data_IF_197561529653
#
_entry.id   IF_197561529653
#
_cell.length_a   1.000
_cell.length_b   1.000
_cell.length_c   1.000
_cell.angle_alpha   90.00
_cell.angle_beta   90.00
_cell.angle_gamma   90.00
#
_symmetry.space_group_name_H-M   'P 1'
#
loop_
_entity.id
_entity.type
_entity.pdbx_description
1 polymer ?
#
# COMPACT_ATOMS: atom_id res chain seq x y z
N UNK A 1 30.12 0.67 45.66
CA UNK A 1 29.61 -0.03 43.62
C UNK A 1 30.73 0.90 43.39
N UNK A 2 31.31 0.18 42.35
CA UNK A 2 32.41 0.96 41.60
C UNK A 2 31.49 1.41 40.41
N UNK A 3 31.96 2.81 40.19
CA UNK A 3 30.83 3.39 39.20
C UNK A 3 31.52 2.96 38.00
N UNK A 4 30.89 2.65 36.65
CA UNK A 4 31.50 1.54 35.87
C UNK A 4 32.31 3.09 34.68
N UNK A 5 33.00 2.48 33.80
CA UNK A 5 34.37 2.93 33.11
C UNK A 5 32.96 4.49 32.50
N UNK A 6 33.11 5.48 32.33
CA UNK A 6 32.81 6.58 31.75
C UNK A 6 33.63 6.95 30.45
N UNK A 7 32.96 6.97 29.41
CA UNK A 7 33.56 7.50 27.92
C UNK A 7 33.08 8.84 27.85
N UNK A 8 33.62 9.79 27.50
CA UNK A 8 33.05 11.25 26.50
C UNK A 8 32.73 10.86 25.55
N UNK A 9 32.12 11.57 25.07
CA UNK A 9 30.92 11.03 23.77
C UNK A 9 31.03 12.61 23.33
N UNK A 10 31.56 13.08 22.26
CA UNK A 10 31.12 14.21 21.38
C UNK A 10 29.47 14.34 20.98
N UNK A 11 28.70 15.20 21.38
CA UNK A 11 27.00 14.88 21.02
C UNK A 11 27.13 15.36 19.26
N UNK A 12 27.77 15.70 18.57
CA UNK A 12 27.81 16.49 17.80
C UNK A 12 28.04 15.08 16.68
N UNK A 13 28.68 13.87 16.92
CA UNK A 13 29.13 12.70 16.25
C UNK A 13 28.21 11.72 16.48
N UNK A 14 27.86 11.70 17.98
CA UNK A 14 26.38 10.65 18.45
C UNK A 14 25.34 11.04 18.02
N UNK A 15 24.75 12.10 17.72
CA UNK A 15 24.01 12.82 16.68
C UNK A 15 23.62 12.41 15.11
N UNK A 16 25.18 12.70 15.11
CA UNK A 16 24.75 12.67 13.51
C UNK A 16 24.83 11.01 12.87
N UNK A 17 25.61 10.27 13.83
CA UNK A 17 25.41 8.84 13.94
C UNK A 17 24.22 7.88 13.83
N UNK A 18 23.50 8.44 15.27
CA UNK A 18 22.08 8.08 15.23
C UNK A 18 21.28 8.46 14.72
N UNK A 19 21.27 9.91 14.12
CA UNK A 19 20.45 10.21 12.66
C UNK A 19 20.49 9.47 11.59
N UNK A 20 21.95 9.07 11.02
CA UNK A 20 21.67 8.66 10.06
C UNK A 20 21.57 7.19 10.20
N UNK A 21 21.18 6.29 11.19
CA UNK A 21 21.35 5.01 11.30
C UNK A 21 19.74 5.09 11.48
N UNK A 22 18.97 6.29 11.93
CA UNK A 22 17.49 6.50 11.91
C UNK A 22 16.83 6.67 10.45
N UNK A 23 17.53 7.14 9.77
CA UNK A 23 16.90 7.94 8.44
C UNK A 23 17.28 6.59 7.09
N UNK A 24 18.09 5.87 7.48
CA UNK A 24 18.42 4.68 6.91
C UNK A 24 17.63 3.01 7.35
N UNK A 25 17.27 3.44 8.43
CA UNK A 25 15.63 2.46 8.98
C UNK A 25 14.72 2.60 8.68
N UNK A 26 14.46 4.30 8.77
CA UNK A 26 13.20 4.61 8.16
C UNK A 26 12.80 4.48 6.74
N UNK A 27 13.84 4.72 5.44
CA UNK A 27 14.46 4.43 4.01
C UNK A 27 13.73 2.53 4.42
N UNK A 28 14.66 1.89 4.85
CA UNK A 28 15.06 0.52 4.22
C UNK A 28 13.64 -0.22 4.83
N UNK A 29 13.24 -0.13 6.11
CA UNK A 29 12.21 -0.86 6.74
C UNK A 29 10.66 -0.18 7.09
N UNK A 30 10.80 0.64 6.45
CA UNK A 30 9.67 1.48 7.18
C UNK A 30 8.67 2.20 5.93
N UNK A 31 9.41 3.06 5.24
CA UNK A 31 8.72 3.98 4.13
C UNK A 31 8.36 3.51 3.05
N UNK A 32 9.59 2.70 2.26
CA UNK A 32 9.41 2.49 1.17
C UNK A 32 9.20 1.46 0.71
N UNK A 33 8.49 1.29 -0.30
CA UNK A 33 7.83 -0.16 -0.87
C UNK A 33 8.87 -1.39 -1.39
N UNK A 34 9.04 -2.44 -1.50
CA UNK A 34 10.09 -3.56 -2.05
C UNK A 34 9.08 -3.49 -3.46
N UNK A 35 10.32 -3.27 -4.75
CA UNK A 35 9.90 -2.99 -5.97
C UNK A 35 9.24 -4.68 -6.25
N UNK A 36 9.32 -5.63 -5.64
CA UNK A 36 9.14 -7.49 -6.28
C UNK A 36 7.78 -7.15 -5.78
N UNK A 37 7.28 -6.92 -4.38
CA UNK A 37 5.82 -7.53 -4.12
C UNK A 37 4.98 -5.89 -4.25
N UNK A 38 5.44 -4.87 -4.40
CA UNK A 38 4.96 -3.68 -3.80
C UNK A 38 4.27 -3.48 -2.72
N UNK A 39 5.01 -3.74 -1.33
CA UNK A 39 4.47 -3.61 -0.35
C UNK A 39 5.61 -2.87 0.60
N UNK A 40 4.62 -2.52 1.81
CA UNK A 40 6.24 -1.63 2.93
C UNK A 40 6.09 -3.24 4.11
N UNK A 41 7.02 -2.91 4.19
CA UNK A 41 7.44 -4.53 6.06
C UNK A 41 6.16 -4.50 6.58
N UNK A 42 5.08 -3.37 7.24
CA UNK A 42 4.07 -3.65 7.83
C UNK A 42 2.85 -4.22 6.89
N UNK A 43 2.99 -4.23 5.93
CA UNK A 43 1.79 -4.71 4.82
C UNK A 43 2.36 -6.03 4.30
N UNK A 44 3.47 -6.35 4.34
CA UNK A 44 3.76 -7.38 3.78
C UNK A 44 3.36 -8.81 5.52
N UNK A 45 3.80 -8.01 6.43
CA UNK A 45 3.80 -8.78 8.05
C UNK A 45 2.30 -9.17 7.79
N UNK A 46 1.23 -8.01 7.59
CA UNK A 46 -0.02 -8.28 7.90
C UNK A 46 -0.49 -9.47 7.15
N UNK A 47 -0.42 -9.35 5.78
CA UNK A 47 -0.67 -10.06 5.05
C UNK A 47 -0.18 -11.62 5.28
N UNK A 48 0.91 -12.05 5.72
CA UNK A 48 1.53 -13.27 6.46
C UNK A 48 0.97 -13.65 7.03
N UNK A 49 0.88 -12.55 8.46
CA UNK A 49 0.20 -13.36 9.91
C UNK A 49 -1.31 -13.15 9.49
N UNK A 50 -2.19 -12.87 8.09
CA UNK A 50 -3.24 -13.36 7.72
C UNK A 50 -3.51 -14.45 7.34
N UNK A 51 -2.53 -14.94 6.69
CA UNK A 51 -2.51 -16.13 5.84
C UNK A 51 -2.33 -17.17 7.18
N UNK A 52 -1.03 -17.01 7.94
CA UNK A 52 -0.75 -18.18 9.22
C UNK A 52 -2.16 -18.31 9.80
N UNK A 53 -2.94 -17.32 10.39
CA UNK A 53 -4.30 -17.37 10.86
C UNK A 53 -5.00 -18.00 10.08
N UNK A 54 -4.83 -18.57 8.52
CA UNK A 54 -6.38 -19.13 8.27
C UNK A 54 -7.31 -18.16 7.72
N UNK A 55 -6.87 -17.25 7.21
CA UNK A 55 -8.05 -16.14 7.06
C UNK A 55 -8.17 -15.76 6.07
N UNK A 56 -8.14 -16.77 4.83
CA UNK A 56 -8.56 -16.91 3.67
C UNK A 56 -9.70 -16.41 2.80
N UNK A 57 -10.09 -16.08 1.61
CA UNK A 57 -11.27 -14.95 1.22
C UNK A 57 -12.51 -15.84 1.30
N UNK A 58 -12.51 -16.98 1.77
CA UNK A 58 -13.81 -17.75 1.71
C UNK A 58 -13.93 -18.27 3.18
N UNK A 59 -12.92 -18.28 4.00
CA UNK A 59 -13.24 -18.46 5.55
C UNK A 59 -14.04 -17.16 6.49
N UNK A 60 -14.16 -17.27 7.23
CA UNK A 60 -15.11 -16.35 8.71
C UNK A 60 -14.16 -15.22 8.34
N UNK A 61 -14.85 -14.04 8.94
CA UNK A 61 -14.04 -12.90 9.36
C UNK A 61 -13.55 -13.19 10.35
N UNK A 62 -12.12 -12.22 11.05
CA UNK A 62 -12.05 -12.18 12.23
C UNK A 62 -11.74 -10.75 12.97
N UNK A 63 -12.05 -10.97 14.15
CA UNK A 63 -11.98 -9.55 14.71
C UNK A 63 -10.19 -8.92 14.57
N UNK A 64 -10.60 -7.77 13.93
CA UNK A 64 -9.10 -6.91 13.77
C UNK A 64 -7.58 -6.62 14.49
N UNK A 65 -8.51 -6.79 15.92
CA UNK A 65 -7.89 -6.48 16.91
C UNK A 65 -6.76 -8.30 17.24
N UNK A 66 -7.70 -9.02 16.73
CA UNK A 66 -6.60 -10.57 16.64
C UNK A 66 -5.64 -10.80 15.39
N UNK A 67 -5.68 -10.00 14.52
CA UNK A 67 -4.61 -9.81 13.39
C UNK A 67 -3.88 -8.99 13.91
N UNK A 68 -4.06 -7.29 14.56
CA UNK A 68 -2.94 -6.93 15.09
C UNK A 68 -2.45 -7.34 16.25
N UNK A 69 -2.65 -8.12 17.01
CA UNK A 69 -1.89 -8.49 17.91
C UNK A 69 -1.13 -9.74 17.46
N UNK A 70 -2.02 -10.50 16.75
CA UNK A 70 -0.82 -11.71 15.77
C UNK A 70 0.41 -10.63 15.12
N UNK A 71 0.28 -9.55 14.43
CA UNK A 71 1.34 -8.98 13.96
C UNK A 71 2.12 -8.72 14.77
N UNK A 72 1.66 -7.90 15.91
CA UNK A 72 2.76 -7.12 16.64
C UNK A 72 3.40 -8.36 17.95
N UNK A 73 2.87 -9.46 17.91
CA UNK A 73 3.73 -10.56 19.02
C UNK A 73 4.55 -11.46 18.08
N UNK A 74 4.39 -11.45 16.56
CA UNK A 74 5.55 -12.08 15.76
C UNK A 74 6.40 -11.24 15.03
N UNK A 75 6.21 -10.76 14.64
CA UNK A 75 6.67 -9.70 13.35
C UNK A 75 7.06 -8.49 13.45
N UNK A 76 6.42 -7.41 13.95
CA UNK A 76 6.03 -5.98 14.53
C UNK A 76 6.36 -5.36 15.68
N UNK A 77 7.56 -5.03 16.28
CA UNK A 77 7.36 -5.08 17.64
C UNK A 77 7.40 -3.10 17.52
N UNK A 78 6.15 -2.66 17.36
CA UNK A 78 6.07 -1.23 17.25
C UNK A 78 4.31 -1.24 17.83
N UNK A 79 3.50 0.10 17.78
CA UNK A 79 3.07 0.07 18.27
C UNK A 79 1.31 -0.23 17.63
N UNK A 80 0.42 -0.80 18.00
CA UNK A 80 -0.68 -1.35 17.29
C UNK A 80 -1.73 -0.66 16.61
N UNK A 81 -1.99 0.87 16.72
CA UNK A 81 -1.88 1.77 16.08
C UNK A 81 -2.02 1.96 14.58
N UNK A 82 -0.10 2.02 14.08
CA UNK A 82 -0.39 2.08 12.82
C UNK A 82 0.02 0.77 12.26
N UNK A 83 -0.16 -0.70 12.80
CA UNK A 83 -0.49 -1.67 11.82
C UNK A 83 -1.64 -1.75 12.06
N UNK A 84 -3.02 -1.43 12.96
CA UNK A 84 -4.43 -1.29 12.21
C UNK A 84 -4.42 -0.21 11.21
N UNK A 85 -3.74 0.68 11.00
CA UNK A 85 -3.80 2.02 10.12
C UNK A 85 -3.69 1.32 9.01
N UNK A 86 -2.64 1.08 8.80
CA UNK A 86 -1.94 0.09 7.48
C UNK A 86 -2.94 -1.27 7.10
N UNK A 87 -3.62 -2.09 8.17
CA UNK A 87 -4.88 -2.80 7.25
C UNK A 87 -5.72 -2.20 6.79
N UNK A 88 -6.44 -1.15 7.88
CA UNK A 88 -7.55 -0.50 7.75
C UNK A 88 -7.42 0.06 5.95
N UNK A 89 -5.93 0.82 5.51
CA UNK A 89 -5.90 1.24 4.34
C UNK A 89 -5.71 -0.22 3.22
N UNK A 90 -5.22 -0.71 3.75
CA UNK A 90 -5.74 -2.14 2.31
C UNK A 90 -6.93 -2.76 2.28
N UNK A 91 -7.69 -2.67 3.44
CA UNK A 91 -8.99 -2.36 2.94
C UNK A 91 -10.16 -1.44 2.48
N UNK A 92 -9.68 -0.08 2.11
CA UNK A 92 -10.70 0.61 1.88
C UNK A 92 -10.57 0.82 0.26
N UNK A 93 -11.40 0.77 -0.30
CA UNK A 93 -11.51 0.64 -1.93
C UNK A 93 -11.27 1.98 -2.21
N UNK A 94 -11.53 3.09 -1.64
CA UNK A 94 -10.86 4.59 -1.95
C UNK A 94 -9.40 4.82 -1.44
N UNK A 95 -9.04 4.13 -1.06
CA UNK A 95 -7.29 3.87 -0.63
C UNK A 95 -6.10 3.41 -1.51
N UNK A 96 -6.69 1.70 -1.98
CA UNK A 96 -6.30 1.05 -2.67
C UNK A 96 -7.24 0.67 -4.01
N UNK A 97 -6.53 0.68 -4.93
CA UNK A 97 -7.42 0.22 -6.45
C UNK A 97 -7.71 -1.30 -6.40
N UNK A 98 -7.05 -2.13 -6.39
CA UNK A 98 -7.15 -3.28 -5.54
C UNK A 98 -7.27 -3.67 -4.28
N UNK A 99 -7.88 -3.86 -3.49
CA UNK A 99 -8.13 -4.00 -1.88
C UNK A 99 -7.82 -5.49 -1.69
N UNK A 100 -6.57 -5.49 -0.95
CA UNK A 100 -5.70 -6.71 -0.44
C UNK A 100 -6.75 -7.23 0.89
N UNK A 101 -7.57 -6.70 1.47
CA UNK A 101 -8.35 -6.79 2.67
C UNK A 101 -9.41 -6.56 2.99
N UNK A 102 -10.46 -7.90 2.75
CA UNK A 102 -11.99 -7.43 3.26
C UNK A 102 -12.08 -7.36 4.37
N UNK A 103 -12.65 -5.95 4.42
CA UNK A 103 -13.08 -5.60 5.52
C UNK A 103 -14.51 -5.72 6.13
N UNK A 104 -14.74 -5.91 7.58
CA UNK A 104 -16.57 -5.69 7.72
C UNK A 104 -16.91 -4.89 8.90
N UNK A 105 -17.57 -3.87 8.70
CA UNK A 105 -17.37 -3.32 9.68
C UNK A 105 -16.78 -1.96 8.78
N UNK A 106 -16.81 -0.44 10.36
CA UNK A 106 -16.72 0.64 9.67
C UNK A 106 -14.98 0.79 9.36
N UNK A 107 -14.77 0.88 8.06
CA UNK A 107 -13.50 1.22 8.02
C UNK A 107 -12.76 2.75 7.27
N UNK A 108 -13.78 3.36 8.05
CA UNK A 108 -13.48 4.75 7.31
C UNK A 108 -14.42 5.37 6.11
N UNK A 109 -14.20 6.92 5.78
CA UNK A 109 -14.81 6.99 4.77
C UNK A 109 -13.88 7.88 3.95
N UNK A 110 -14.11 8.07 2.24
CA UNK A 110 -13.18 8.71 1.78
C UNK A 110 -13.64 10.38 2.31
N UNK A 111 -14.82 10.60 3.28
CA UNK A 111 -14.87 12.48 3.92
C UNK A 111 -13.92 12.33 5.21
N UNK A 112 -12.91 11.25 5.29
CA UNK A 112 -12.63 11.15 5.74
C UNK A 112 -12.77 10.87 7.97
N UNK A 113 -13.55 10.08 7.66
CA UNK A 113 -14.24 9.54 8.69
C UNK A 113 -13.02 8.55 9.26
N UNK A 114 -12.77 8.68 10.41
CA UNK A 114 -11.97 7.61 11.14
C UNK A 114 -12.21 6.09 11.21
N UNK A 115 -11.92 4.85 11.26
CA UNK A 115 -12.32 3.78 11.18
C UNK A 115 -12.57 3.37 12.50
N UNK A 116 -13.63 2.53 12.74
CA UNK A 116 -14.26 2.05 14.52
C UNK A 116 -12.83 1.24 14.72
N UNK A 117 -12.84 1.41 16.46
CA UNK A 117 -11.65 0.67 16.46
C UNK A 117 -11.54 -0.61 16.58
N UNK A 118 -10.57 -1.36 16.11
CA UNK A 118 -10.18 -2.91 15.99
C UNK A 118 -10.98 -3.59 16.61
N UNK A 119 -11.43 -3.59 17.33
CA UNK A 119 -12.46 -4.37 18.18
C UNK A 119 -13.60 -4.37 18.14
N UNK A 120 -14.01 -3.53 17.21
CA UNK A 120 -15.44 -4.08 16.13
C UNK A 120 -15.25 -4.40 14.85
N UNK A 121 -14.23 -3.78 14.41
CA UNK A 121 -14.02 -4.45 12.93
C UNK A 121 -14.03 -5.64 12.76
N UNK A 122 -13.90 -5.83 11.64
CA UNK A 122 -13.71 -7.89 11.51
C UNK A 122 -12.68 -8.06 9.57
N UNK A 123 -11.82 -8.79 10.06
CA UNK A 123 -11.18 -8.64 8.44
C UNK A 123 -10.71 -10.27 7.96
N UNK A 124 -10.41 -10.49 6.65
CA UNK A 124 -9.60 -11.77 6.05
C UNK A 124 -9.04 -11.35 4.95
N UNK A 125 -8.34 -11.79 4.09
CA UNK A 125 -7.48 -11.59 2.91
C UNK A 125 -9.00 -11.40 1.89
N UNK A 126 -8.58 -10.36 1.10
CA UNK A 126 -9.22 -10.38 -0.22
C UNK A 126 -8.79 -11.41 -1.37
N UNK A 127 -9.90 -11.81 -2.25
CA UNK A 127 -9.78 -12.87 -3.08
C UNK A 127 -8.71 -12.62 -4.07
N UNK A 128 -8.06 -11.49 -4.65
CA UNK A 128 -6.80 -10.75 -5.10
C UNK A 128 -5.35 -10.99 -3.99
N UNK A 129 -5.69 -10.63 -2.87
CA UNK A 129 -4.74 -11.13 -1.89
C UNK A 129 -4.28 -12.33 -1.93
N UNK A 130 -5.03 -13.46 -2.25
CA UNK A 130 -4.46 -15.33 -2.67
C UNK A 130 -3.03 -15.03 -3.56
N UNK A 131 -3.10 -14.03 -4.74
CA UNK A 131 -1.93 -14.15 -6.13
C UNK A 131 -0.70 -13.67 -5.31
N UNK A 132 -1.13 -12.62 -3.75
CA UNK A 132 0.25 -12.50 -2.97
C UNK A 132 0.98 -13.55 -2.62
N UNK A 133 0.46 -14.78 -2.51
CA UNK A 133 0.86 -15.69 -1.15
C UNK A 133 1.26 -17.13 -1.90
N UNK A 134 0.54 -16.79 -3.03
CA UNK A 134 0.44 -18.36 -4.01
C UNK A 134 2.25 -19.11 -3.89
N UNK A 135 2.29 -20.08 -3.32
CA UNK A 135 3.62 -20.85 -3.12
C UNK A 135 4.33 -20.14 -2.23
N UNK A 136 4.24 -19.86 -1.09
CA UNK A 136 4.84 -19.14 0.13
C UNK A 136 5.62 -20.20 0.79
N UNK A 137 4.88 -21.29 0.96
CA UNK A 137 5.80 -22.67 1.40
C UNK A 137 6.73 -23.39 1.17
N UNK A 138 6.56 -23.33 -0.93
CA UNK A 138 7.41 -23.64 -1.48
C UNK A 138 9.00 -23.38 -1.86
N UNK A 139 9.07 -22.88 -0.84
CA UNK A 139 11.35 -22.42 -1.22
C UNK A 139 10.93 -21.42 -2.12
N UNK A 140 9.78 -20.48 -2.60
CA UNK A 140 9.96 -19.84 -3.42
C UNK A 140 10.54 -17.85 -3.38
N UNK A 141 10.71 -17.50 -1.95
CA UNK A 141 11.66 -16.73 -1.51
C UNK A 141 12.21 -17.03 -0.57
N UNK A 142 13.04 -15.74 -0.41
CA UNK A 142 13.67 -15.90 0.89
C UNK A 142 12.94 -15.28 2.36
N UNK A 143 13.69 -16.08 2.89
CA UNK A 143 13.17 -15.95 4.62
C UNK A 143 13.76 -15.60 5.82
N UNK A 144 14.12 -14.59 6.55
CA UNK A 144 14.90 -13.93 7.78
C UNK A 144 14.26 -14.07 9.14
N UNK A 145 15.35 -13.93 10.20
CA UNK A 145 14.34 -14.22 11.27
C UNK A 145 13.79 -12.91 11.48
N UNK A 146 12.65 -12.98 12.57
CA UNK A 146 11.92 -11.79 13.21
C UNK A 146 12.48 -11.30 13.86
N UNK A 147 12.28 -10.19 14.77
CA UNK A 147 12.71 -9.54 15.61
C UNK A 147 13.48 -9.79 17.37
N UNK A 148 12.82 -10.99 17.37
CA UNK A 148 13.52 -12.00 18.43
C UNK A 148 14.07 -13.64 18.05
N UNK A 149 14.47 -13.15 16.91
CA UNK A 149 14.74 -14.73 16.53
C UNK A 149 14.01 -16.27 16.65
N UNK A 150 12.78 -15.77 17.24
CA UNK A 150 11.82 -16.73 17.52
C UNK A 150 11.40 -17.57 16.29
N UNK A 151 11.36 -16.51 15.07
CA UNK A 151 10.42 -17.26 13.80
C UNK A 151 11.00 -16.56 12.50
N UNK A 152 10.69 -16.78 11.40
CA UNK A 152 11.01 -16.53 10.42
C UNK A 152 10.25 -16.21 9.45
N UNK A 153 10.52 -14.82 8.97
CA UNK A 153 9.38 -14.19 7.76
C UNK A 153 9.59 -14.04 7.01
N UNK A 154 8.89 -13.69 5.21
CA UNK A 154 9.73 -13.96 4.12
C UNK A 154 10.32 -12.36 3.74
N UNK A 155 11.23 -12.55 3.27
CA UNK A 155 11.96 -10.52 2.63
C UNK A 155 10.85 -10.30 1.81
N UNK A 156 10.15 -10.71 0.77
CA UNK A 156 9.28 -10.82 -0.07
C UNK A 156 8.52 -11.61 -0.06
N UNK A 157 6.55 -11.20 -0.47
CA UNK A 157 5.64 -12.49 -1.23
C UNK A 157 5.97 -12.23 -2.05
N UNK A 158 5.75 -13.84 -2.62
CA UNK A 158 6.02 -14.60 -3.84
C UNK A 158 4.62 -14.02 -5.13
N UNK A 159 4.20 -12.81 -4.72
CA UNK A 159 3.10 -12.38 -5.93
C UNK A 159 3.62 -13.00 -7.26
N UNK A 160 2.38 -13.25 -7.42
CA UNK A 160 1.82 -12.96 -9.37
C UNK A 160 1.58 -11.62 -9.42
N UNK A 161 0.98 -10.42 -8.92
CA UNK A 161 0.86 -9.90 -9.38
C UNK A 161 1.45 -8.56 -9.29
N UNK A 162 1.68 -7.67 -10.42
CA UNK A 162 2.17 -6.46 -10.13
C UNK A 162 2.01 -5.23 -9.31
N UNK A 163 2.07 -5.72 -8.12
CA UNK A 163 1.19 -4.77 -7.22
C UNK A 163 1.83 -3.60 -6.90
N UNK A 164 2.98 -3.12 -7.05
CA UNK A 164 3.33 -2.04 -7.03
C UNK A 164 3.15 -1.21 -8.25
N UNK A 165 2.35 -1.56 -9.23
CA UNK A 165 1.92 -0.52 -10.37
C UNK A 165 0.45 -0.51 -10.26
N UNK A 166 -0.31 -2.10 -9.95
CA UNK A 166 -1.67 -1.92 -9.83
C UNK A 166 -2.28 -0.77 -8.67
N UNK A 167 -1.78 -1.12 -7.32
CA UNK A 167 -1.98 -0.53 -6.53
C UNK A 167 -1.36 0.92 -6.48
N UNK A 168 0.27 1.35 -6.50
CA UNK A 168 0.53 2.20 -6.33
C UNK A 168 1.63 2.33 -4.91
N UNK A 169 2.31 3.24 -4.91
CA UNK A 169 2.65 3.19 -3.18
C UNK A 169 2.76 5.00 -3.25
N UNK A 170 2.70 5.50 -1.95
CA UNK A 170 3.15 6.41 -1.51
C UNK A 170 3.67 6.77 -0.05
N UNK A 171 4.58 7.08 0.32
CA UNK A 171 5.89 7.12 2.00
C UNK A 171 6.54 8.63 1.54
N UNK A 172 7.03 8.74 2.83
CA UNK A 172 7.67 10.13 2.98
C UNK A 172 8.84 9.36 4.24
N UNK A 173 9.90 9.28 3.73
CA UNK A 173 10.98 8.78 4.61
C UNK A 173 12.26 10.17 4.48
N UNK A 174 13.50 9.78 5.12
CA UNK A 174 14.13 10.86 5.50
C UNK A 174 14.96 11.47 4.75
N UNK A 175 14.53 12.37 3.87
CA UNK A 175 15.74 12.98 2.42
C UNK A 175 15.02 12.47 1.62
N UNK A 176 13.82 11.78 1.17
CA UNK A 176 13.34 11.21 0.08
C UNK A 176 12.31 10.88 0.44
N UNK A 177 11.30 10.49 -0.81
CA UNK A 177 9.87 10.55 -0.70
C UNK A 177 8.92 9.56 -1.59
N UNK A 178 8.37 8.68 -1.95
CA UNK A 178 8.18 7.99 -3.13
C UNK A 178 6.44 8.20 -2.94
N UNK A 179 5.94 8.28 -4.24
CA UNK A 179 4.55 8.43 -5.06
C UNK A 179 4.63 7.82 -6.29
N UNK A 180 3.98 6.47 -6.40
CA UNK A 180 4.06 5.56 -7.17
C UNK A 180 2.34 5.97 -7.64
N UNK A 181 1.52 6.11 -8.52
CA UNK A 181 0.32 5.92 -8.78
C UNK A 181 -0.17 4.75 -8.93
N UNK A 182 -1.69 4.21 -8.75
CA UNK A 182 -2.09 3.22 -9.13
C UNK A 182 -2.08 2.96 -10.91
N UNK A 183 -2.68 2.04 -11.37
CA UNK A 183 -2.32 1.56 -12.95
C UNK A 183 -3.53 0.80 -12.84
N UNK A 184 -4.29 0.82 -13.85
CA UNK A 184 -5.35 -0.72 -14.85
C UNK A 184 -4.52 -2.13 -14.50
N UNK A 185 -4.88 -3.00 -14.27
CA UNK A 185 -3.94 -3.93 -13.92
C UNK A 185 -4.38 -4.80 -15.47
N UNK A 186 -5.45 -5.00 -16.42
CA UNK A 186 -5.30 -5.48 -17.88
C UNK A 186 -4.27 -4.35 -18.24
N UNK A 187 -4.36 -3.41 -18.16
CA UNK A 187 -2.92 -2.98 -18.63
C UNK A 187 -1.50 -2.77 -18.26
N UNK A 188 -1.41 -2.94 -17.56
CA UNK A 188 -0.26 -3.45 -17.31
C UNK A 188 0.08 -4.80 -17.57
N UNK A 189 -0.59 -5.63 -17.45
CA UNK A 189 -1.15 -7.30 -17.86
C UNK A 189 -0.07 -7.14 -19.22
N UNK A 190 -1.08 -6.59 -19.99
CA UNK A 190 -0.91 -6.03 -21.48
C UNK A 190 0.71 -5.80 -22.29
N UNK A 191 1.12 -4.25 -21.33
CA UNK A 191 3.04 -3.87 -21.46
C UNK A 191 3.33 -4.97 -20.83
N UNK A 192 3.08 -5.67 -19.67
CA UNK A 192 4.45 -7.01 -19.61
C UNK A 192 4.43 -7.88 -20.66
N UNK A 193 3.19 -8.38 -21.28
CA UNK A 193 3.29 -9.24 -22.52
C UNK A 193 4.06 -8.55 -23.40
N UNK A 194 3.84 -7.56 -23.72
CA UNK A 194 4.46 -6.90 -24.79
C UNK A 194 6.02 -6.84 -24.64
N UNK A 195 6.34 -6.19 -23.38
CA UNK A 195 8.04 -6.53 -22.90
C UNK A 195 8.50 -7.80 -23.09
N UNK A 196 7.90 -8.67 -22.46
CA UNK A 196 8.68 -9.83 -22.72
C UNK A 196 8.95 -10.87 -24.06
N UNK A 197 7.86 -10.59 -25.22
CA UNK A 197 8.10 -10.26 -26.81
C UNK A 197 9.48 -9.36 -26.88
N UNK A 198 9.25 -8.23 -26.70
CA UNK A 198 9.98 -7.39 -27.14
C UNK A 198 11.17 -6.64 -25.97
N UNK A 199 11.78 -7.40 -25.28
CA UNK A 199 12.86 -7.16 -24.15
C UNK A 199 13.41 -5.35 -24.10
N UNK A 200 13.45 -5.05 -25.63
CA UNK A 200 14.64 -3.35 -25.88
C UNK A 200 12.95 -2.09 -26.07
N UNK A 201 12.10 -2.68 -25.28
CA UNK A 201 10.88 -1.72 -25.92
C UNK A 201 11.08 -0.83 -24.99
N UNK A 202 10.60 0.21 -25.30
CA UNK A 202 11.05 2.01 -24.63
C UNK A 202 9.57 2.01 -23.83
N UNK A 203 10.04 3.25 -23.52
CA UNK A 203 8.84 3.90 -22.25
C UNK A 203 7.70 4.11 -23.12
N UNK A 204 7.98 4.89 -23.99
CA UNK A 204 7.25 5.60 -25.30
C UNK A 204 6.37 3.79 -25.73
N UNK A 205 6.88 3.16 -26.22
CA UNK A 205 5.78 1.75 -27.02
C UNK A 205 4.96 1.50 -25.72
N UNK A 206 5.65 1.03 -24.39
CA UNK A 206 4.68 0.50 -23.23
C UNK A 206 3.86 1.52 -22.71
N UNK A 207 3.90 3.11 -22.94
CA UNK A 207 2.61 3.38 -22.59
C UNK A 207 1.60 4.06 -23.70
N UNK A 208 1.84 3.02 -24.73
CA UNK A 208 0.86 2.76 -25.30
C UNK A 208 -0.19 1.72 -24.96
N UNK A 209 -0.18 1.14 -24.24
CA UNK A 209 -0.73 -0.56 -23.36
C UNK A 209 -1.25 0.79 -21.94
N UNK A 210 -0.10 1.06 -20.81
CA UNK A 210 -0.16 2.00 -19.92
C UNK A 210 -0.73 3.50 -20.29
N UNK A 211 -1.84 3.93 -20.63
CA UNK A 211 -2.46 4.97 -20.77
C UNK A 211 -1.88 6.22 -19.81
N UNK A 212 -2.02 5.87 -18.78
CA UNK A 212 -1.76 7.02 -17.28
C UNK A 212 -2.20 6.18 -16.03
N UNK A 213 -2.63 7.07 -14.83
CA UNK A 213 -2.96 6.01 -13.76
C UNK A 213 -4.61 5.89 -13.40
N UNK A 214 -4.77 5.10 -12.93
CA UNK A 214 -6.33 4.58 -12.65
C UNK A 214 -6.56 4.69 -11.17
N UNK A 215 -7.06 6.01 -11.20
CA UNK A 215 -7.75 6.12 -9.43
C UNK A 215 -8.63 5.50 -8.90
N UNK A 216 -8.29 4.78 -7.55
CA UNK A 216 -9.24 4.10 -6.56
C UNK A 216 -10.92 5.02 -7.17
N UNK A 217 -10.99 6.08 -6.64
CA UNK A 217 -11.71 7.28 -6.69
C UNK A 217 -12.49 7.93 -8.17
N UNK A 218 -11.73 7.68 -8.96
CA UNK A 218 -11.68 7.85 -10.33
C UNK A 218 -11.72 9.16 -10.43
N UNK A 219 -12.30 10.46 -11.52
CA UNK A 219 -11.80 11.54 -11.62
C UNK A 219 -11.03 11.63 -13.15
N UNK A 220 -10.80 12.83 -13.59
CA UNK A 220 -10.24 13.35 -14.61
C UNK A 220 -9.38 13.76 -14.67
N UNK A 221 -8.16 12.95 -15.55
CA UNK A 221 -6.96 13.62 -15.45
C UNK A 221 -6.76 14.57 -16.63
N UNK A 222 -6.30 15.44 -16.50
CA UNK A 222 -6.23 17.07 -17.27
C UNK A 222 -4.57 16.70 -18.20
N UNK A 223 -4.40 16.91 -18.90
CA UNK A 223 -3.17 17.07 -20.16
C UNK A 223 -2.21 15.56 -19.79
N UNK A 224 -1.64 15.19 -20.94
CA UNK A 224 -0.87 14.27 -21.15
C UNK A 224 0.79 14.17 -20.66
N UNK A 225 0.98 15.42 -20.85
CA UNK A 225 2.07 15.92 -20.71
C UNK A 225 2.75 15.22 -18.81
N UNK A 226 2.11 15.57 -18.01
CA UNK A 226 2.71 15.25 -16.90
C UNK A 226 3.04 13.61 -16.63
N UNK A 227 1.99 13.12 -16.80
CA UNK A 227 2.05 11.75 -17.31
C UNK A 227 3.12 11.20 -17.82
N UNK A 228 3.51 11.65 -19.22
CA UNK A 228 4.78 11.61 -20.10
C UNK A 228 6.09 12.00 -19.45
N UNK A 229 6.11 12.80 -18.73
CA UNK A 229 7.23 13.27 -17.84
C UNK A 229 7.55 12.38 -16.67
N UNK A 230 6.38 11.83 -15.79
CA UNK A 230 6.45 11.19 -14.81
C UNK A 230 7.05 9.48 -15.45
N UNK A 231 6.59 9.09 -15.83
CA UNK A 231 7.07 7.32 -16.64
C UNK A 231 8.58 7.67 -17.67
N UNK A 232 8.61 8.64 -17.73
CA UNK A 232 10.04 8.94 -19.10
C UNK A 232 10.92 9.38 -18.02
N UNK A 233 11.04 10.03 -16.55
CA UNK A 233 11.79 10.64 -15.86
C UNK A 233 11.82 9.97 -14.17
N UNK A 234 10.81 9.45 -14.08
CA UNK A 234 10.35 9.31 -12.56
C UNK A 234 9.69 10.71 -11.56
N UNK A 235 9.49 12.07 -12.36
CA UNK A 235 9.16 12.91 -11.97
C UNK A 235 8.05 13.97 -12.94
N UNK A 236 6.90 13.91 -12.27
CA UNK A 236 5.78 14.65 -13.01
C UNK A 236 4.45 15.27 -11.97
N UNK A 237 3.76 16.23 -12.67
CA UNK A 237 2.83 16.38 -12.22
C UNK A 237 1.16 16.34 -13.13
N UNK A 238 0.80 15.14 -12.30
CA UNK A 238 -0.68 14.60 -12.70
C UNK A 238 -1.69 15.53 -12.17
N UNK A 239 -2.57 16.57 -12.71
CA UNK A 239 -3.44 17.01 -12.10
C UNK A 239 -4.89 16.37 -12.66
N UNK A 240 -5.71 15.82 -11.41
CA UNK A 240 -6.69 14.94 -11.21
C UNK A 240 -7.91 15.81 -11.04
N UNK A 241 -9.08 16.00 -11.36
CA UNK A 241 -10.40 16.78 -11.42
C UNK A 241 -11.43 15.64 -11.29
N UNK A 242 -12.30 16.41 -10.27
CA UNK A 242 -13.70 15.57 -9.72
C UNK A 242 -14.74 15.99 -10.90
N UNK A 243 -15.81 15.16 -11.57
CA UNK A 243 -16.79 15.44 -11.71
C UNK A 243 -17.82 15.60 -10.98
N UNK A 244 -18.29 16.90 -10.62
CA UNK A 244 -19.49 17.59 -9.72
C UNK A 244 -20.51 17.31 -10.72
N UNK A 245 -21.41 17.12 -9.93
CA UNK A 245 -22.82 17.34 -10.85
C UNK A 245 -23.68 18.15 -9.38
N UNK A 246 -24.60 19.06 -9.87
CA UNK A 246 -25.43 19.94 -8.88
C UNK A 246 -27.17 19.22 -9.69
N UNK A 247 -27.07 18.92 -8.49
CA UNK A 247 -28.85 18.05 -8.80
C UNK A 247 -29.50 18.98 -7.98
N UNK A 248 -30.82 19.53 -8.28
CA UNK A 248 -31.94 19.66 -7.56
C UNK A 248 -32.28 19.04 -6.57
N UNK A 249 -32.54 19.43 -5.62
CA UNK A 249 -32.49 18.60 -3.77
C UNK A 249 -33.99 18.36 -3.97
N UNK A 250 -34.53 17.24 -4.27
CA UNK A 250 -35.65 16.63 -3.56
C UNK A 250 -35.89 16.85 -2.01
N UNK A 251 -36.55 18.13 -2.06
CA UNK A 251 -36.77 18.54 -0.07
C UNK A 251 -36.68 19.79 -0.16
N UNK A 252 -37.80 20.52 0.14
CA UNK A 252 -37.49 21.99 0.25
C UNK A 252 -36.80 22.24 1.14
N UNK A 253 -35.85 23.11 0.88
CA UNK A 253 -34.78 23.36 2.05
C UNK A 253 -33.29 23.96 1.67
N UNK A 254 -32.97 24.99 0.80
CA UNK A 254 -32.11 25.24 0.17
C UNK A 254 -30.29 24.97 0.74
N UNK A 255 -30.23 23.61 0.87
CA UNK A 255 -28.44 23.42 0.93
C UNK A 255 -28.70 22.27 -0.81
N UNK A 256 -27.48 23.04 -1.43
CA UNK A 256 -26.86 22.00 -2.25
C UNK A 256 -26.48 20.53 -1.63
N UNK A 257 -26.78 19.26 -2.24
CA UNK A 257 -26.47 18.26 -1.28
C UNK A 257 -25.19 17.74 -2.57
N UNK A 258 -23.89 17.53 -2.03
CA UNK A 258 -23.24 17.22 -2.77
C UNK A 258 -22.87 15.71 -2.94
N UNK A 259 -24.07 15.52 -4.03
CA UNK A 259 -23.64 14.09 -4.13
C UNK A 259 -22.26 13.59 -4.78
N UNK A 260 -21.23 13.05 -4.31
CA UNK A 260 -20.20 12.74 -4.73
C UNK A 260 -20.46 11.05 -5.26
N UNK A 261 -20.75 11.26 -6.52
CA UNK A 261 -21.02 9.84 -7.79
C UNK A 261 -19.59 9.49 -8.07
N UNK A 262 -19.07 8.44 -7.47
CA UNK A 262 -18.04 7.80 -8.17
C UNK A 262 -18.31 7.96 -10.13
N UNK A 263 -17.76 8.80 -10.26
CA UNK A 263 -17.18 8.84 -12.29
C UNK A 263 -17.02 7.55 -12.47
N UNK A 264 -17.76 7.11 -13.00
CA UNK A 264 -17.77 6.00 -14.37
C UNK A 264 -16.74 6.41 -15.35
N UNK A 265 -15.61 6.14 -15.78
CA UNK A 265 -14.85 6.23 -17.01
C UNK A 265 -16.18 6.04 -18.15
N UNK A 266 -16.24 6.93 -19.18
CA UNK A 266 -16.92 6.75 -20.55
C UNK A 266 -16.51 5.68 -21.19
N UNK A 267 -17.04 4.51 -21.75
CA UNK A 267 -16.81 3.85 -21.98
C UNK A 267 -16.08 4.30 -23.98
N UNK A 268 -14.81 3.68 -23.99
CA UNK A 268 -14.91 3.83 -25.74
C UNK A 268 -13.97 2.47 -25.80
#
# INVERSE_FOLDING_TARGET
MALGKVRPVNIEDEMSSSYLDYAMSVIVARALPDVRDGLKPVQRRILYAMDGLGLAPNSPHKKSARIVGEVLGKYHPHGDAPVYEAMVRMAQDFSMRYPLISGQGNFGSVDNDPPAAMRYTEARLALIAEQMLVDIDKDTVGFMANFDDSLKEPLVLPTQLPNLLVNGSAGIAVGMATSIPPHNLTEVCDAIGYLIENPEATVDELTQFVKGPDFPTAGIIRGGEGIKNAYATGRGKVVVRAKAMIGDGVGGGGAAADSGHRAALPDQ
#
